data_IF_076445899903
#
_entry.id   IF_076445899903
#
_cell.length_a   1.000
_cell.length_b   1.000
_cell.length_c   1.000
_cell.angle_alpha   90.00
_cell.angle_beta   90.00
_cell.angle_gamma   90.00
#
_symmetry.space_group_name_H-M   'P 1'
#
loop_
_entity.id
_entity.type
_entity.pdbx_description
1 polymer ?
#
# COMPACT_ATOMS: atom_id res chain seq x y z
N UNK A 1 10.78 -28.86 -7.17
CA UNK A 1 10.59 -28.59 -8.39
C UNK A 1 9.90 -27.15 -8.79
N UNK A 2 10.20 -26.19 -8.92
CA UNK A 2 9.40 -25.65 -10.13
C UNK A 2 8.66 -26.28 -10.47
N UNK A 3 7.22 -25.52 -10.69
CA UNK A 3 5.86 -25.80 -11.48
C UNK A 3 6.30 -25.17 -12.59
N UNK A 4 5.98 -25.99 -13.66
CA UNK A 4 5.94 -25.27 -15.38
C UNK A 4 4.55 -24.36 -15.32
N UNK A 5 5.40 -22.63 -15.01
CA UNK A 5 4.45 -21.94 -15.01
C UNK A 5 4.35 -21.89 -16.24
N UNK A 6 2.98 -22.31 -16.79
CA UNK A 6 2.70 -22.19 -18.54
C UNK A 6 2.36 -20.77 -18.72
N UNK A 7 3.39 -20.51 -19.91
CA UNK A 7 3.29 -19.24 -20.53
C UNK A 7 2.13 -18.78 -20.89
N UNK A 8 1.71 -18.00 -19.89
CA UNK A 8 -0.03 -17.00 -20.72
C UNK A 8 0.33 -15.97 -22.22
N UNK A 9 -0.25 -16.65 -23.07
CA UNK A 9 -0.18 -15.86 -24.85
C UNK A 9 -0.46 -14.46 -24.79
N UNK A 10 0.42 -13.23 -25.08
CA UNK A 10 -0.03 -11.85 -25.28
C UNK A 10 -1.16 -11.82 -25.43
N UNK A 11 -2.09 -12.29 -26.35
CA UNK A 11 -3.26 -12.17 -26.49
C UNK A 11 -4.35 -11.99 -25.29
N UNK A 12 -3.64 -13.16 -24.55
CA UNK A 12 -4.47 -13.33 -22.94
C UNK A 12 -4.22 -12.70 -22.02
N UNK A 13 -2.89 -12.11 -22.07
CA UNK A 13 -2.57 -10.78 -21.20
C UNK A 13 -3.29 -9.93 -21.48
N UNK A 14 -3.93 -9.13 -22.76
CA UNK A 14 -3.99 -7.96 -23.44
C UNK A 14 -5.71 -7.80 -22.77
N UNK A 15 -6.22 -9.16 -22.29
CA UNK A 15 -8.01 -9.33 -22.36
C UNK A 15 -7.61 -8.99 -20.47
N UNK A 16 -7.92 -8.02 -19.77
CA UNK A 16 -8.06 -7.05 -19.12
C UNK A 16 -9.51 -7.04 -18.73
N UNK A 17 -9.91 -7.56 -17.82
CA UNK A 17 -11.33 -7.25 -17.08
C UNK A 17 -11.44 -6.18 -16.12
N UNK A 18 -12.49 -4.78 -16.52
CA UNK A 18 -12.43 -4.10 -15.72
C UNK A 18 -13.59 -3.74 -14.76
N UNK A 19 -14.49 -4.93 -14.87
CA UNK A 19 -15.64 -4.87 -14.23
C UNK A 19 -15.86 -5.10 -13.21
N UNK A 20 -16.18 -4.72 -11.98
CA UNK A 20 -16.26 -5.03 -10.91
C UNK A 20 -17.36 -5.92 -10.57
N UNK A 21 -16.90 -7.18 -9.49
CA UNK A 21 -17.69 -8.34 -9.24
C UNK A 21 -19.05 -7.66 -8.60
N UNK A 22 -20.28 -7.77 -9.18
CA UNK A 22 -21.32 -7.37 -8.68
C UNK A 22 -21.93 -7.91 -7.40
N UNK A 23 -21.75 -9.27 -6.69
CA UNK A 23 -22.43 -9.74 -5.56
C UNK A 23 -21.13 -9.78 -4.49
N UNK A 24 -19.99 -9.42 -4.84
CA UNK A 24 -19.09 -9.50 -3.79
C UNK A 24 -18.33 -8.13 -3.74
N UNK A 25 -18.23 -7.53 -2.46
CA UNK A 25 -17.27 -6.52 -2.17
C UNK A 25 -15.64 -6.40 -2.16
N UNK A 26 -15.08 -5.44 -2.10
CA UNK A 26 -13.37 -5.98 -1.95
C UNK A 26 -13.48 -6.42 -0.41
N UNK A 27 -14.50 -5.59 0.35
CA UNK A 27 -13.99 -6.09 1.82
C UNK A 27 -14.60 -8.02 2.27
N UNK A 28 -14.74 -8.51 1.40
CA UNK A 28 -15.54 -9.78 1.12
C UNK A 28 -14.34 -11.11 0.61
N UNK A 29 -13.84 -10.34 -0.41
CA UNK A 29 -12.61 -11.50 -0.55
C UNK A 29 -11.34 -10.94 -0.10
N UNK A 30 -10.46 -11.35 0.89
CA UNK A 30 -8.98 -11.17 0.66
C UNK A 30 -7.89 -11.43 -0.01
N UNK A 31 -7.36 -10.30 -0.06
CA UNK A 31 -6.09 -9.87 -1.44
C UNK A 31 -5.09 -11.09 -1.30
N UNK A 32 -5.24 -11.35 -2.53
CA UNK A 32 -4.30 -12.18 -2.88
C UNK A 32 -2.57 -11.95 -3.61
N UNK A 33 -1.86 -12.00 -2.63
CA UNK A 33 -0.60 -11.99 -3.28
C UNK A 33 0.21 -12.74 -3.94
N UNK A 34 -0.14 -12.39 -5.20
CA UNK A 34 0.49 -13.13 -6.81
C UNK A 34 1.81 -13.10 -6.64
N UNK A 35 2.55 -14.01 -7.01
CA UNK A 35 4.27 -14.30 -7.05
C UNK A 35 3.92 -13.72 -8.70
N UNK A 36 5.06 -13.07 -8.83
CA UNK A 36 5.59 -12.13 -9.62
C UNK A 36 4.89 -10.80 -10.28
N UNK A 37 4.28 -10.37 -9.05
CA UNK A 37 3.37 -9.10 -8.71
C UNK A 37 3.99 -8.23 -7.71
N UNK A 38 3.89 -9.21 -6.67
CA UNK A 38 4.31 -8.27 -5.75
C UNK A 38 6.17 -7.81 -5.49
N UNK A 39 6.44 -6.59 -4.95
CA UNK A 39 7.67 -6.25 -4.53
C UNK A 39 8.52 -7.13 -3.53
N UNK A 40 9.54 -7.26 -3.70
CA UNK A 40 10.20 -8.01 -2.92
C UNK A 40 10.74 -7.11 -1.14
N UNK A 41 10.39 -7.94 -0.20
CA UNK A 41 10.90 -6.98 1.21
C UNK A 41 12.27 -6.78 1.24
N UNK A 42 12.30 -5.90 2.09
CA UNK A 42 13.87 -5.24 2.03
C UNK A 42 14.45 -6.27 3.00
N UNK A 43 15.76 -6.13 2.50
CA UNK A 43 17.11 -6.79 3.37
C UNK A 43 17.13 -6.24 4.64
N UNK A 44 17.39 -7.35 5.45
CA UNK A 44 17.88 -6.99 6.92
C UNK A 44 18.68 -5.75 6.93
N UNK A 45 20.15 -6.14 6.13
CA UNK A 45 21.38 -5.28 6.11
C UNK A 45 20.85 -3.99 5.61
N UNK A 46 19.75 -3.39 4.81
CA UNK A 46 19.83 -2.71 4.57
C UNK A 46 18.86 -1.88 5.14
N UNK A 47 18.20 -2.26 5.97
CA UNK A 47 17.16 -1.77 7.31
C UNK A 47 17.82 -1.28 8.27
N UNK A 48 18.99 -2.34 8.71
CA UNK A 48 19.83 -1.66 9.89
C UNK A 48 21.19 -0.55 9.08
N UNK A 49 20.98 -0.48 8.10
CA UNK A 49 22.17 0.43 8.25
C UNK A 49 21.78 2.50 8.12
N UNK A 50 20.19 2.11 7.75
CA UNK A 50 19.62 3.32 7.99
C UNK A 50 18.44 3.61 9.01
N UNK A 51 18.72 2.51 10.27
CA UNK A 51 18.38 2.50 11.33
C UNK A 51 16.58 2.75 11.39
N UNK A 52 16.46 1.71 10.35
CA UNK A 52 14.84 1.70 10.39
C UNK A 52 14.43 0.34 10.93
N UNK A 53 13.00 0.61 11.64
CA UNK A 53 13.07 -0.54 13.14
C UNK A 53 12.44 -2.39 12.39
N UNK A 54 12.69 -3.10 13.13
CA UNK A 54 12.66 -4.27 12.89
C UNK A 54 13.17 -5.08 11.63
N UNK A 55 14.56 -5.39 11.54
CA UNK A 55 15.02 -5.38 10.85
C UNK A 55 15.25 -7.15 10.73
N UNK A 56 14.54 -7.57 9.85
CA UNK A 56 14.79 -9.61 9.77
C UNK A 56 14.32 -9.40 8.45
N UNK A 57 14.06 -10.87 7.99
CA UNK A 57 13.90 -11.85 7.29
C UNK A 57 12.84 -12.39 7.04
N UNK A 58 11.93 -11.94 5.73
CA UNK A 58 10.44 -11.98 5.71
C UNK A 58 10.42 -12.20 4.32
N UNK A 59 9.38 -12.85 3.80
CA UNK A 59 8.76 -12.88 2.52
C UNK A 59 7.09 -12.42 2.41
N UNK A 60 6.86 -11.70 1.64
CA UNK A 60 5.63 -11.58 1.37
C UNK A 60 4.73 -12.83 1.29
N UNK A 61 4.79 -13.83 1.00
CA UNK A 61 4.33 -14.57 0.73
C UNK A 61 4.48 -15.64 2.10
N UNK A 62 5.34 -15.27 3.31
CA UNK A 62 5.13 -16.24 4.55
C UNK A 62 3.76 -15.66 5.43
N UNK A 63 3.33 -16.60 6.06
CA UNK A 63 2.14 -16.45 6.84
C UNK A 63 2.21 -15.45 8.05
N UNK A 64 3.90 -15.90 8.74
CA UNK A 64 3.93 -15.24 9.96
C UNK A 64 5.48 -13.99 9.36
N UNK A 65 4.61 -12.42 9.43
CA UNK A 65 5.85 -11.47 9.29
C UNK A 65 6.82 -10.80 10.53
N UNK A 66 6.78 -11.82 11.32
CA UNK A 66 7.17 -11.46 12.30
C UNK A 66 7.42 -9.93 13.38
N UNK A 67 6.27 -9.62 13.27
CA UNK A 67 6.09 -8.33 13.60
C UNK A 67 6.17 -8.22 14.95
N UNK A 68 6.07 -7.42 15.81
CA UNK A 68 6.48 -7.23 17.25
C UNK A 68 4.74 -6.98 17.91
N UNK A 69 4.54 -7.38 18.91
CA UNK A 69 3.49 -7.75 19.94
C UNK A 69 2.22 -6.76 19.77
N UNK A 70 3.04 -5.52 19.91
CA UNK A 70 2.32 -4.07 19.88
C UNK A 70 2.13 -3.69 18.32
N UNK A 71 1.92 -4.48 17.26
CA UNK A 71 2.65 -3.46 15.56
C UNK A 71 1.00 -2.71 15.34
N UNK A 72 -0.09 -2.86 15.81
CA UNK A 72 -1.01 -2.73 15.82
C UNK A 72 -1.35 -1.08 16.43
N UNK A 73 -0.90 -1.17 17.35
CA UNK A 73 -0.61 0.20 18.44
C UNK A 73 0.52 1.08 17.74
N UNK A 74 1.18 0.63 17.33
CA UNK A 74 2.39 1.61 16.52
C UNK A 74 1.44 2.50 15.20
N UNK A 75 1.06 1.02 14.43
CA UNK A 75 0.61 1.46 13.36
C UNK A 75 -0.74 2.61 13.26
N UNK A 76 -1.74 2.42 14.74
CA UNK A 76 -2.98 3.08 15.00
C UNK A 76 -2.56 4.74 15.25
N UNK A 77 -1.11 4.46 16.77
CA UNK A 77 -0.33 5.80 16.77
C UNK A 77 0.00 6.59 15.75
N UNK A 78 0.93 6.01 14.82
CA UNK A 78 1.07 6.42 13.87
C UNK A 78 0.64 7.25 13.01
N UNK A 79 -0.70 6.41 12.63
CA UNK A 79 -1.62 7.19 11.77
C UNK A 79 -2.55 8.41 12.80
N UNK A 80 -2.53 8.58 13.57
CA UNK A 80 -2.98 9.29 14.51
C UNK A 80 -1.91 10.68 14.54
N UNK A 81 -1.03 10.60 14.76
CA UNK A 81 0.22 11.79 14.85
C UNK A 81 0.23 12.35 13.34
N UNK A 82 0.09 11.47 12.08
CA UNK A 82 -0.33 12.17 10.58
C UNK A 82 -1.44 12.94 10.45
N UNK A 83 -2.71 12.29 10.75
CA UNK A 83 -4.02 12.81 11.25
C UNK A 83 -3.65 14.35 11.93
N UNK A 84 -2.80 14.38 12.49
CA UNK A 84 -2.87 15.78 13.70
C UNK A 84 -2.17 16.74 12.97
N UNK A 85 -1.08 16.18 12.29
CA UNK A 85 0.00 16.72 12.08
C UNK A 85 -0.55 17.32 10.41
N UNK A 86 -1.30 16.91 9.86
CA UNK A 86 -1.47 17.01 7.95
C UNK A 86 -2.97 17.15 8.24
N UNK A 87 -3.45 18.25 7.85
CA UNK A 87 -4.61 18.60 7.53
C UNK A 87 -5.12 18.13 6.16
N UNK A 88 -4.45 17.62 5.43
CA UNK A 88 -4.59 17.58 3.53
C UNK A 88 -5.19 15.80 4.24
N UNK A 89 -4.39 15.07 5.25
CA UNK A 89 -4.38 14.10 4.94
C UNK A 89 -5.78 13.70 5.62
N UNK A 90 -6.39 14.42 6.88
CA UNK A 90 -7.88 14.38 7.83
C UNK A 90 -8.79 14.75 6.46
N UNK A 91 -8.48 15.93 5.64
CA UNK A 91 -9.41 15.77 4.54
C UNK A 91 -9.74 15.58 3.59
N UNK A 92 -8.34 14.69 2.91
CA UNK A 92 -8.64 13.53 1.99
C UNK A 92 -9.37 12.04 2.63
N UNK A 93 -8.91 11.95 3.79
CA UNK A 93 -10.04 10.92 4.44
C UNK A 93 -11.33 11.29 4.57
N UNK A 94 -12.12 12.32 4.42
CA UNK A 94 -13.18 12.57 4.67
C UNK A 94 -13.88 13.04 3.73
N UNK A 95 -13.24 14.08 2.80
CA UNK A 95 -14.02 14.20 1.31
C UNK A 95 -14.51 13.34 0.06
N UNK A 96 -13.75 12.33 -0.04
CA UNK A 96 -13.92 11.50 -1.15
C UNK A 96 -15.21 10.48 -1.10
N UNK A 97 -16.10 11.22 -2.14
CA UNK A 97 -17.33 10.80 -2.81
C UNK A 97 -17.43 9.47 -3.72
N UNK A 98 -16.31 8.87 -3.77
CA UNK A 98 -16.21 7.84 -4.36
C UNK A 98 -16.66 8.27 -5.97
N UNK A 99 -16.44 8.98 -6.59
CA UNK A 99 -16.61 8.86 -8.10
C UNK A 99 -15.97 8.26 -9.38
N UNK A 100 -15.02 7.83 -8.76
CA UNK A 100 -14.23 6.92 -9.76
C UNK A 100 -13.50 8.08 -10.61
N UNK A 101 -13.54 9.06 -10.77
CA UNK A 101 -12.86 9.75 -11.60
C UNK A 101 -11.34 9.19 -11.74
N UNK A 102 -10.68 9.10 -10.65
CA UNK A 102 -9.25 8.99 -10.74
C UNK A 102 -9.22 6.92 -11.09
N UNK A 103 -9.89 6.35 -11.17
CA UNK A 103 -9.69 5.07 -11.59
C UNK A 103 -9.08 4.56 -13.04
N UNK A 104 -9.55 5.47 -14.25
CA UNK A 104 -8.88 5.38 -15.85
C UNK A 104 -7.80 5.78 -15.53
N UNK A 105 -6.98 6.34 -14.46
CA UNK A 105 -5.66 6.87 -14.83
C UNK A 105 -4.73 6.47 -13.77
N UNK A 106 -4.86 5.46 -13.62
CA UNK A 106 -4.15 4.61 -12.53
C UNK A 106 -3.43 3.62 -13.84
N UNK A 107 -2.24 3.39 -13.94
CA UNK A 107 -1.64 2.39 -14.58
C UNK A 107 -2.01 1.26 -14.37
N UNK A 108 -1.08 0.99 -13.07
CA UNK A 108 -1.65 -0.16 -12.61
C UNK A 108 -3.21 -0.78 -12.20
N UNK A 109 -4.26 0.23 -12.17
CA UNK A 109 -5.76 -0.63 -12.75
C UNK A 109 -5.96 -0.77 -13.87
N UNK A 110 -5.72 -0.01 -14.96
CA UNK A 110 -5.19 -0.27 -16.69
C UNK A 110 -4.97 -1.26 -16.73
N UNK A 111 -3.96 -1.83 -16.15
CA UNK A 111 -2.60 -3.00 -16.62
C UNK A 111 -3.28 -4.41 -16.16
N UNK A 112 -4.02 -4.00 -14.81
CA UNK A 112 -4.37 -5.26 -14.04
C UNK A 112 -5.57 -5.43 -13.66
N UNK A 113 -6.70 -4.70 -13.98
CA UNK A 113 -8.16 -4.75 -14.06
C UNK A 113 -8.58 -5.01 -12.03
N UNK A 114 -7.42 -5.29 -11.46
CA UNK A 114 -7.55 -5.17 -10.16
C UNK A 114 -8.06 -3.89 -9.25
N UNK A 115 -9.30 -4.11 -8.83
CA UNK A 115 -9.76 -2.41 -7.98
C UNK A 115 -9.35 -2.31 -7.35
N UNK A 116 -8.80 -2.96 -6.28
CA UNK A 116 -8.06 -2.27 -5.08
C UNK A 116 -6.69 -1.33 -5.67
N UNK A 117 -6.44 -1.54 -6.98
CA UNK A 117 -5.48 -0.59 -7.64
C UNK A 117 -6.24 0.66 -8.34
N UNK A 118 -7.13 0.88 -8.07
CA UNK A 118 -7.97 2.23 -8.37
C UNK A 118 -7.78 3.20 -7.87
N UNK A 119 -7.17 4.18 -7.63
CA UNK A 119 -6.66 5.12 -6.79
C UNK A 119 -7.76 5.36 -5.53
N UNK A 120 -8.85 5.32 -5.90
CA UNK A 120 -10.17 5.62 -4.87
C UNK A 120 -10.29 4.80 -4.25
N UNK A 121 -9.98 3.29 -4.40
CA UNK A 121 -10.50 2.20 -3.60
C UNK A 121 -9.02 1.90 -2.93
N UNK A 122 -7.43 2.32 -3.69
CA UNK A 122 -6.42 1.92 -3.18
C UNK A 122 -6.23 2.84 -1.88
N UNK A 123 -7.27 4.09 -1.94
CA UNK A 123 -7.07 4.82 -0.27
C UNK A 123 -8.21 4.39 0.22
N UNK A 124 -9.23 3.58 0.03
CA UNK A 124 -10.36 3.17 0.70
C UNK A 124 -9.37 2.12 1.66
N UNK A 125 -8.64 1.58 1.23
CA UNK A 125 -7.76 0.35 2.27
C UNK A 125 -7.43 1.29 3.79
N UNK A 126 -7.30 2.16 3.11
CA UNK A 126 -6.46 3.33 4.74
C UNK A 126 -7.64 3.73 5.27
N UNK A 127 -8.82 4.46 4.59
CA UNK A 127 -10.12 5.01 4.91
C UNK A 127 -11.07 4.19 5.90
N UNK A 128 -10.91 2.87 5.33
CA UNK A 128 -11.70 1.79 6.07
C UNK A 128 -10.86 1.56 7.64
N UNK A 129 -9.91 1.63 7.72
CA UNK A 129 -9.23 1.80 9.25
C UNK A 129 -9.39 3.20 9.81
N UNK A 130 -9.01 3.67 9.19
CA UNK A 130 -9.56 5.25 9.15
C UNK A 130 -10.72 5.43 10.13
N UNK A 131 -11.95 5.24 9.42
CA UNK A 131 -13.23 5.22 9.46
C UNK A 131 -13.51 4.26 11.32
N UNK A 132 -13.31 3.20 11.06
CA UNK A 132 -13.34 2.48 12.24
C UNK A 132 -12.93 2.84 13.50
N UNK A 133 -11.61 3.30 13.01
CA UNK A 133 -10.64 3.99 14.39
C UNK A 133 -10.83 5.26 14.86
N UNK A 134 -11.12 6.19 14.41
CA UNK A 134 -11.24 7.92 14.54
C UNK A 134 -12.44 8.56 14.15
N UNK A 135 -13.74 7.47 13.59
CA UNK A 135 -14.79 8.55 13.57
C UNK A 135 -16.09 8.05 14.05
N UNK A 136 -16.52 8.31 14.58
CA UNK A 136 -17.94 7.72 15.44
C UNK A 136 -18.55 7.13 15.10
N UNK A 137 -18.77 7.79 13.67
CA UNK A 137 -20.34 6.77 12.89
C UNK A 137 -19.51 5.40 12.58
N UNK A 138 -18.22 5.95 11.89
CA UNK A 138 -17.37 4.30 11.24
C UNK A 138 -17.21 3.04 12.71
N UNK A 139 -17.43 3.56 13.57
CA UNK A 139 -17.28 2.79 15.35
C UNK A 139 -18.50 2.39 15.27
N UNK A 140 -19.91 2.49 15.24
CA UNK A 140 -21.51 2.50 15.32
C UNK A 140 -21.36 1.63 14.22
N UNK A 141 -21.35 1.79 12.96
CA UNK A 141 -21.67 1.80 11.68
C UNK A 141 -20.68 0.28 11.08
N UNK A 142 -19.83 0.17 11.34
CA UNK A 142 -18.79 -0.82 11.19
C UNK A 142 -18.79 -0.87 9.88
N UNK A 143 -18.67 -1.63 8.95
CA UNK A 143 -18.67 -2.06 7.76
C UNK A 143 -19.55 -1.68 6.63
N UNK A 144 -21.09 -0.70 7.37
CA UNK A 144 -21.70 -0.61 6.64
C UNK A 144 -21.52 0.97 5.96
N UNK A 145 -20.64 1.74 7.29
CA UNK A 145 -19.58 3.02 6.83
C UNK A 145 -18.79 2.69 6.11
N UNK A 146 -18.18 1.32 5.69
CA UNK A 146 -17.52 0.89 4.97
C UNK A 146 -16.07 0.89 6.23
N UNK A 147 -16.39 0.75 7.34
CA UNK A 147 -15.21 0.41 8.51
C UNK A 147 -14.85 -0.90 8.31
N UNK A 148 -13.41 -0.95 8.86
CA UNK A 148 -13.16 -2.62 9.14
C UNK A 148 -12.08 -2.42 10.39
N UNK A 149 -11.95 -3.02 10.89
CA UNK A 149 -10.66 -3.87 12.12
C UNK A 149 -9.51 -3.07 11.15
N UNK A 150 -8.59 -2.95 11.79
CA UNK A 150 -6.97 -3.07 11.54
C UNK A 150 -6.70 -4.81 11.76
N UNK A 151 -6.70 -5.63 10.87
CA UNK A 151 -5.79 -6.78 11.31
C UNK A 151 -4.64 -6.77 10.52
N UNK A 152 -3.67 -8.57 10.50
CA UNK A 152 -2.84 -8.70 9.73
C UNK A 152 -3.09 -9.25 8.24
N UNK A 153 -4.45 -9.52 7.66
CA UNK A 153 -4.57 -9.58 6.33
C UNK A 153 -5.02 -8.16 6.05
N UNK A 154 -5.64 -7.04 6.29
CA UNK A 154 -5.73 -5.93 6.36
C UNK A 154 -4.24 -4.73 6.24
N UNK A 155 -3.41 -5.70 6.88
CA UNK A 155 -1.77 -5.15 6.60
C UNK A 155 -1.13 -5.46 5.80
N UNK A 156 -1.09 -6.82 5.57
CA UNK A 156 -0.75 -7.31 3.94
C UNK A 156 -1.01 -6.96 3.14
N UNK A 157 -2.36 -6.82 2.99
CA UNK A 157 -3.50 -6.07 1.65
C UNK A 157 -2.68 -4.44 1.50
N UNK A 158 -2.62 -3.79 2.85
CA UNK A 158 -1.59 -2.57 2.57
C UNK A 158 -0.76 -2.56 2.07
N UNK A 159 0.35 -3.31 2.72
CA UNK A 159 1.58 -3.21 1.81
C UNK A 159 1.48 -3.55 0.30
N UNK A 160 0.67 -4.99 0.32
CA UNK A 160 0.68 -5.54 -1.39
C UNK A 160 0.11 -4.33 -2.72
N UNK A 161 -0.78 -3.36 -1.82
CA UNK A 161 -1.30 -2.41 -3.29
C UNK A 161 -0.51 -0.89 -2.69
N UNK A 162 -0.15 -0.57 -1.81
CA UNK A 162 0.49 0.83 -1.67
C UNK A 162 1.85 0.49 -2.13
N UNK A 163 2.26 -0.39 -1.64
CA UNK A 163 3.65 -1.00 -2.66
C UNK A 163 3.86 -1.11 -4.35
N UNK A 164 2.48 -1.09 -5.03
CA UNK A 164 2.19 -1.24 -6.23
C UNK A 164 2.28 0.53 -6.76
N UNK A 165 2.07 1.27 -6.22
CA UNK A 165 1.30 2.46 -6.32
C UNK A 165 3.35 3.36 -6.77
N UNK A 166 2.77 3.86 -8.30
CA UNK A 166 4.29 4.28 -8.48
C UNK A 166 4.06 5.87 -8.04
N UNK A 167 3.43 6.49 -7.65
CA UNK A 167 2.97 7.90 -6.82
C UNK A 167 3.26 8.68 -7.58
N UNK A 168 2.91 8.33 -9.32
CA UNK A 168 2.66 9.47 -10.06
C UNK A 168 1.88 10.73 -10.13
N UNK A 169 1.15 10.63 -9.44
CA UNK A 169 -0.33 12.04 -8.98
C UNK A 169 -0.87 11.95 -9.96
N UNK A 170 -1.43 11.13 -10.93
CA UNK A 170 -2.22 11.65 -11.74
C UNK A 170 -3.97 11.44 -11.50
N UNK A 171 -3.51 10.59 -10.26
CA UNK A 171 -4.86 10.50 -9.64
C UNK A 171 -5.06 11.77 -8.65
N UNK A 172 -4.32 12.39 -8.51
CA UNK A 172 -4.31 13.75 -7.65
C UNK A 172 -4.72 15.02 -9.05
N UNK A 173 -4.14 14.99 -10.25
CA UNK A 173 -4.37 15.91 -10.96
C UNK A 173 -6.30 15.94 -11.79
N UNK A 174 -6.61 14.78 -11.59
CA UNK A 174 -7.91 13.77 -11.89
C UNK A 174 -9.33 14.14 -10.90
N UNK A 175 -8.57 14.66 -9.67
CA UNK A 175 -9.77 14.54 -8.79
C UNK A 175 -10.32 15.65 -8.67
N UNK A 176 -11.50 16.12 -9.09
CA UNK A 176 -12.68 17.07 -8.73
C UNK A 176 -12.76 17.97 -7.52
N UNK A 177 -12.30 16.84 -6.21
CA UNK A 177 -12.44 17.37 -5.07
C UNK A 177 -10.71 17.74 -4.23
N UNK A 178 -9.65 17.60 -5.26
CA UNK A 178 -8.29 17.63 -5.36
C UNK A 178 -7.67 16.75 -4.41
N UNK A 179 -8.06 15.22 -4.27
CA UNK A 179 -7.38 14.68 -3.03
C UNK A 179 -6.06 14.14 -4.00
N UNK A 180 -5.35 14.13 -3.00
CA UNK A 180 -4.05 13.87 -3.69
C UNK A 180 -3.78 11.62 -2.66
N UNK A 181 -4.30 11.20 -3.81
CA UNK A 181 -3.65 9.51 -3.38
C UNK A 181 -2.60 9.31 -3.05
N UNK A 182 -2.13 10.01 -4.06
CA UNK A 182 -0.30 9.42 -4.10
C UNK A 182 -0.10 10.14 -2.64
N UNK A 183 -0.19 11.21 -1.82
CA UNK A 183 -0.34 11.29 -0.26
C UNK A 183 -0.46 10.71 0.39
N UNK A 184 -1.78 10.12 -0.32
CA UNK A 184 -1.93 8.87 1.55
C UNK A 184 -1.68 7.76 0.82
N UNK A 185 -0.82 7.17 -0.38
CA UNK A 185 0.06 6.09 -0.68
C UNK A 185 1.28 6.35 0.60
N UNK A 186 2.01 7.53 0.52
CA UNK A 186 3.22 8.12 0.81
C UNK A 186 3.20 7.96 2.47
N UNK A 187 1.96 8.60 3.36
CA UNK A 187 1.72 8.28 4.66
C UNK A 187 1.62 6.52 4.67
N UNK A 188 0.92 6.05 3.71
CA UNK A 188 0.57 4.05 4.13
C UNK A 188 1.95 3.94 4.22
N UNK A 189 2.88 3.86 3.28
CA UNK A 189 4.28 3.30 3.43
C UNK A 189 4.88 4.04 5.11
N UNK A 190 4.78 5.17 4.85
CA UNK A 190 5.61 5.67 6.02
C UNK A 190 4.58 4.85 7.47
N UNK A 191 3.88 4.24 7.50
CA UNK A 191 3.39 3.80 8.82
C UNK A 191 3.86 2.24 8.63
N UNK A 192 3.88 1.65 7.35
CA UNK A 192 4.35 -0.04 7.09
C UNK A 192 6.16 0.50 7.59
N UNK A 193 6.59 1.36 7.17
CA UNK A 193 7.88 1.41 7.28
C UNK A 193 8.12 1.50 9.16
N UNK A 194 7.36 2.03 10.17
CA UNK A 194 7.35 2.20 11.18
C UNK A 194 7.25 0.77 11.96
N UNK A 195 7.08 -0.16 10.64
CA UNK A 195 7.09 -2.02 11.36
C UNK A 195 7.93 -2.74 10.96
N UNK A 196 9.21 -1.76 9.90
CA UNK A 196 10.14 -2.51 9.26
C UNK A 196 9.43 -3.09 8.01
N UNK A 197 8.63 -2.56 7.49
CA UNK A 197 7.73 -3.02 6.16
C UNK A 197 7.88 -2.63 5.05
N UNK A 198 9.42 -2.19 4.43
CA UNK A 198 9.44 -1.61 3.20
C UNK A 198 10.02 -2.97 2.27
N UNK A 199 10.16 -2.17 1.37
CA UNK A 199 10.75 -3.05 -0.20
C UNK A 199 12.05 -2.80 -0.17
N UNK A 200 13.13 -3.99 -0.68
CA UNK A 200 14.21 -3.81 -0.94
C UNK A 200 14.92 -2.63 -2.32
N UNK A 201 13.82 -2.37 -2.88
CA UNK A 201 13.83 -1.49 -4.04
C UNK A 201 13.82 0.65 -3.73
N UNK A 202 13.49 0.21 -2.66
CA UNK A 202 13.63 1.24 -1.78
C UNK A 202 14.79 1.90 -0.70
N UNK A 203 14.66 0.35 0.13
CA UNK A 203 15.93 0.41 0.96
C UNK A 203 17.47 0.22 0.71
N UNK A 204 17.52 -0.61 0.03
CA UNK A 204 18.63 -0.58 -0.91
C UNK A 204 19.06 0.80 -1.26
N UNK A 205 18.84 1.33 -2.23
CA UNK A 205 18.74 2.84 -2.65
C UNK A 205 18.95 4.02 -1.40
N UNK A 206 17.92 4.14 -0.96
CA UNK A 206 17.90 4.47 0.53
C UNK A 206 19.68 4.34 1.33
N UNK A 207 20.06 3.10 1.50
CA UNK A 207 20.93 2.64 2.35
C UNK A 207 22.50 3.15 1.37
N UNK A 208 22.24 2.66 -0.01
CA UNK A 208 23.64 3.30 -0.63
C UNK A 208 23.65 4.96 -0.52
N UNK A 209 22.66 5.79 -0.79
CA UNK A 209 22.88 7.16 -0.79
C UNK A 209 23.62 7.32 0.96
N UNK A 210 23.38 6.73 1.70
CA UNK A 210 24.46 7.35 2.99
C UNK A 210 25.89 6.62 3.08
N UNK A 211 25.90 5.20 2.33
CA UNK A 211 27.12 4.88 1.96
C UNK A 211 28.00 5.30 1.20
N UNK A 212 27.70 5.81 0.09
CA UNK A 212 28.10 6.32 -1.07
C UNK A 212 28.16 7.61 -1.89
N UNK A 213 26.82 8.45 -1.21
CA UNK A 213 26.82 9.57 -1.90
C UNK A 213 25.59 9.27 -2.87
N UNK A 214 25.12 8.48 -3.46
CA UNK A 214 24.48 7.61 -4.40
C UNK A 214 23.45 6.71 -4.48
N UNK A 215 22.53 6.90 -5.03
CA UNK A 215 21.12 5.83 -5.01
C UNK A 215 21.87 4.23 -5.71
N UNK A 216 23.11 4.69 -6.37
CA UNK A 216 23.21 3.10 -6.89
C UNK A 216 24.74 2.46 -6.27
N UNK A 217 24.68 2.80 -5.21
CA UNK A 217 25.96 2.49 -5.14
C UNK A 217 27.66 2.65 -5.51
N UNK A 218 27.54 3.37 -6.63
CA UNK A 218 28.68 3.87 -6.89
C UNK A 218 29.41 4.30 -6.03
N UNK A 219 30.72 3.88 -6.06
CA UNK A 219 31.88 4.19 -5.04
C UNK A 219 32.83 5.47 -6.19
N UNK A 220 33.21 6.44 -5.04
CA UNK A 220 33.82 7.36 -6.13
C UNK A 220 35.09 6.84 -6.73
N UNK A 221 35.08 7.54 -8.04
CA UNK A 221 36.78 6.78 -9.07
C UNK A 221 37.77 7.13 -8.25
N UNK A 222 38.62 6.17 -7.29
CA UNK A 222 40.01 6.24 -7.23
C UNK A 222 40.82 6.91 -7.81
#
# INVERSE_FOLDING_TARGET
MAEKVEKVKPEQMAQINHEPPLFKGWMDVPAEIKPGVFCYAGKPQNLKYIDLPNPREWSPMDEDWKLPSNWKEIVLEGLRERLERFRSLKIFMDICVRCGACADKCHFFIGGGDPRNMPVLRAELLRSVYRREFTTAGKILGKFAGARDLDIQVLKEWWYYFFQCSECRRCSLFCPYGIDTAEITIIARELLNLLGLNTDWISAPAANCYRTGNHLGIQPHA
#
